data_IF_749611768882
#
_entry.id   IF_749611768882
#
_cell.length_a   1.000
_cell.length_b   1.000
_cell.length_c   1.000
_cell.angle_alpha   90.00
_cell.angle_beta   90.00
_cell.angle_gamma   90.00
#
_symmetry.space_group_name_H-M   'P 1'
#
loop_
_entity.id
_entity.type
_entity.pdbx_description
1 polymer ?
#
# COMPACT_ATOMS: atom_id res chain seq x y z
N UNK A 1 -2.30 -12.29 -30.09
CA UNK A 1 -3.18 -10.98 -29.57
C UNK A 1 -2.30 -10.65 -28.76
N UNK A 2 -1.90 -9.50 -28.86
CA UNK A 2 -0.74 -8.97 -27.68
C UNK A 2 -1.87 -7.84 -27.43
N UNK A 3 -2.41 -8.16 -26.27
CA UNK A 3 -2.55 -6.63 -25.49
C UNK A 3 -1.64 -5.74 -25.06
N UNK A 4 -1.73 -4.73 -26.08
CA UNK A 4 -0.88 -3.90 -26.27
C UNK A 4 -1.41 -2.33 -24.78
N UNK A 5 -2.32 -3.02 -23.91
CA UNK A 5 -2.22 -1.98 -23.07
C UNK A 5 -1.31 -1.29 -22.22
N UNK A 6 -1.19 0.35 -21.99
CA UNK A 6 -0.12 0.43 -21.06
C UNK A 6 -0.53 -0.27 -19.44
N UNK A 7 1.21 -0.61 -18.96
CA UNK A 7 0.82 -1.00 -17.47
C UNK A 7 0.85 0.12 -17.09
N UNK A 8 -0.50 0.22 -16.06
CA UNK A 8 -0.79 1.42 -14.93
C UNK A 8 -0.36 1.42 -13.64
N UNK A 9 0.62 2.42 -13.21
CA UNK A 9 1.79 2.13 -12.30
C UNK A 9 1.17 3.40 -11.35
N UNK A 10 0.59 3.14 -10.19
CA UNK A 10 0.20 4.61 -8.87
C UNK A 10 1.87 5.32 -8.70
N UNK A 11 1.30 6.90 -8.08
CA UNK A 11 2.35 7.33 -7.58
C UNK A 11 1.53 8.08 -7.04
N UNK A 12 2.29 8.44 -5.37
CA UNK A 12 1.69 9.32 -4.56
C UNK A 12 2.24 10.81 -4.45
N UNK A 13 3.40 10.98 -5.54
CA UNK A 13 4.33 12.13 -5.52
C UNK A 13 4.08 12.99 -6.80
N UNK A 14 3.13 13.96 -6.33
CA UNK A 14 3.09 14.82 -7.87
C UNK A 14 4.12 15.33 -8.03
N UNK A 15 5.26 15.54 -7.66
CA UNK A 15 6.50 16.41 -8.33
C UNK A 15 6.88 14.83 -9.50
N UNK A 16 7.07 13.96 -8.73
CA UNK A 16 7.62 12.70 -9.60
C UNK A 16 6.44 12.69 -11.25
N UNK A 17 5.99 12.72 -11.23
CA UNK A 17 4.63 12.75 -12.34
C UNK A 17 4.54 13.69 -12.51
N UNK A 18 4.47 15.01 -11.98
CA UNK A 18 4.86 16.19 -13.00
C UNK A 18 6.50 16.52 -13.97
N UNK A 19 7.31 16.21 -12.90
CA UNK A 19 8.90 15.50 -13.57
C UNK A 19 8.59 14.93 -14.81
N UNK A 20 7.70 13.67 -15.17
CA UNK A 20 7.61 12.72 -15.76
C UNK A 20 6.96 13.67 -17.19
N UNK A 21 6.17 14.37 -17.45
CA UNK A 21 4.92 15.03 -18.32
C UNK A 21 6.24 16.30 -18.74
N UNK A 22 6.91 17.19 -17.75
CA UNK A 22 7.51 17.91 -18.10
C UNK A 22 8.90 18.10 -17.73
N UNK A 23 10.12 18.24 -18.69
CA UNK A 23 11.58 17.36 -18.15
C UNK A 23 11.80 18.82 -18.18
N UNK A 24 11.49 20.41 -18.24
CA UNK A 24 12.31 21.34 -17.18
C UNK A 24 12.93 21.60 -16.28
N UNK A 25 12.58 20.69 -15.39
CA UNK A 25 13.26 20.88 -14.07
C UNK A 25 14.66 20.28 -14.12
N UNK A 26 15.39 21.24 -14.30
CA UNK A 26 17.13 20.67 -13.73
C UNK A 26 17.57 20.70 -12.69
N UNK A 27 17.17 19.67 -12.05
CA UNK A 27 18.51 19.41 -10.60
C UNK A 27 19.05 18.00 -10.62
N UNK A 28 20.50 18.65 -11.16
CA UNK A 28 21.48 18.28 -10.61
C UNK A 28 21.72 16.56 -9.60
N UNK A 29 21.48 15.72 -9.92
CA UNK A 29 21.24 14.49 -9.32
C UNK A 29 21.12 13.29 -9.97
N UNK A 30 22.51 13.04 -10.44
CA UNK A 30 22.69 11.67 -11.30
C UNK A 30 21.92 10.10 -11.17
N UNK A 31 21.73 9.79 -10.12
CA UNK A 31 20.89 8.93 -9.30
C UNK A 31 19.24 9.28 -10.28
N UNK A 32 18.84 10.32 -9.61
CA UNK A 32 17.32 10.79 -10.21
C UNK A 32 17.45 10.55 -11.25
N UNK A 33 17.95 11.07 -12.28
CA UNK A 33 18.39 11.26 -13.65
C UNK A 33 18.03 10.05 -14.60
N UNK A 34 19.33 8.98 -13.75
CA UNK A 34 18.89 7.89 -14.56
C UNK A 34 17.50 6.65 -14.53
N UNK A 35 17.11 6.96 -13.21
CA UNK A 35 15.86 6.26 -12.73
C UNK A 35 14.31 7.15 -14.16
N UNK A 36 14.70 8.49 -14.02
CA UNK A 36 13.81 9.61 -14.30
C UNK A 36 14.01 9.50 -15.93
N UNK A 37 14.87 9.32 -16.42
CA UNK A 37 15.07 8.65 -18.18
C UNK A 37 14.39 7.34 -18.40
N UNK A 38 14.22 6.47 -17.75
CA UNK A 38 13.62 5.30 -18.28
C UNK A 38 12.13 5.30 -17.65
N UNK A 39 11.88 5.90 -16.61
CA UNK A 39 10.27 5.84 -16.24
C UNK A 39 9.82 6.69 -17.59
N UNK A 40 10.64 7.84 -18.27
CA UNK A 40 9.74 8.40 -19.01
C UNK A 40 10.06 8.20 -20.23
N UNK A 41 11.17 6.96 -20.92
CA UNK A 41 10.83 6.27 -22.17
C UNK A 41 9.88 5.75 -21.87
N UNK A 42 9.46 4.67 -20.59
CA UNK A 42 8.52 3.99 -20.67
C UNK A 42 7.21 4.51 -21.29
N UNK A 43 7.25 5.86 -20.27
CA UNK A 43 5.99 6.66 -20.44
C UNK A 43 5.57 6.89 -21.76
N UNK A 44 6.60 7.35 -22.43
CA UNK A 44 6.64 8.28 -23.81
C UNK A 44 6.83 6.81 -24.89
N UNK A 45 7.02 5.76 -24.76
CA UNK A 45 6.80 4.32 -25.76
C UNK A 45 5.09 4.31 -25.60
N UNK A 46 4.33 4.65 -24.49
CA UNK A 46 2.57 4.04 -24.50
C UNK A 46 2.70 2.79 -22.99
N UNK A 47 4.07 2.01 -23.41
CA UNK A 47 4.02 1.03 -21.96
C UNK A 47 3.30 1.15 -20.70
N UNK A 48 3.45 2.28 -20.23
CA UNK A 48 3.43 2.58 -18.94
C UNK A 48 2.64 3.88 -18.73
N UNK A 49 1.48 3.86 -17.86
CA UNK A 49 0.38 4.77 -17.77
C UNK A 49 0.67 5.48 -15.75
N UNK A 50 1.05 6.37 -15.47
CA UNK A 50 1.62 7.28 -14.54
C UNK A 50 0.32 7.78 -14.05
N UNK A 51 -0.32 7.07 -12.92
CA UNK A 51 -1.90 7.70 -12.35
C UNK A 51 -1.60 7.95 -10.88
N UNK A 52 -2.08 9.60 -10.89
CA UNK A 52 -1.97 9.49 -9.07
C UNK A 52 -3.01 8.61 -8.30
N UNK A 53 -2.42 8.50 -7.17
CA UNK A 53 -2.99 7.87 -6.01
C UNK A 53 -2.61 8.54 -4.75
N UNK A 54 -3.71 9.18 -4.06
CA UNK A 54 -3.50 9.49 -2.75
C UNK A 54 -2.62 9.07 -1.89
N UNK A 55 -1.19 9.33 -0.77
CA UNK A 55 -0.59 8.77 0.25
C UNK A 55 -1.42 7.53 1.25
N UNK A 56 -2.53 8.30 1.37
CA UNK A 56 -3.64 7.54 2.38
C UNK A 56 -4.28 5.98 1.50
N UNK A 57 -3.69 6.27 0.54
CA UNK A 57 -4.61 4.98 0.08
C UNK A 57 -3.64 4.28 -0.86
N UNK A 58 -2.02 4.67 -0.69
CA UNK A 58 -0.91 3.93 -1.58
C UNK A 58 -0.41 2.52 -0.57
N UNK A 59 -0.70 1.78 -1.48
CA UNK A 59 -0.78 0.28 -0.51
C UNK A 59 0.97 -0.36 -0.42
N UNK A 60 1.11 0.49 -1.02
CA UNK A 60 2.57 -0.33 -1.47
C UNK A 60 3.45 0.77 -0.04
N UNK A 61 3.06 1.94 0.56
CA UNK A 61 3.24 2.19 2.27
C UNK A 61 3.40 1.35 2.91
N UNK A 62 2.54 0.58 3.05
CA UNK A 62 2.46 -0.88 3.89
C UNK A 62 3.50 -1.64 4.24
N UNK A 63 4.38 -1.46 2.78
CA UNK A 63 5.58 -2.83 2.65
C UNK A 63 7.12 -1.43 2.97
N UNK A 64 6.95 -0.22 2.31
CA UNK A 64 8.35 0.50 2.30
C UNK A 64 8.48 2.08 3.44
N UNK A 65 7.53 1.78 4.27
CA UNK A 65 7.39 2.99 4.93
C UNK A 65 7.40 2.27 6.59
N UNK A 66 7.79 3.27 7.67
CA UNK A 66 7.32 3.09 9.02
C UNK A 66 5.83 4.01 9.61
N UNK A 67 4.40 3.70 9.07
CA UNK A 67 3.02 3.74 9.00
C UNK A 67 2.48 3.94 10.75
N UNK A 68 1.50 5.00 10.69
CA UNK A 68 0.85 4.80 12.00
C UNK A 68 0.01 3.57 11.99
N UNK A 69 -0.49 3.08 13.62
CA UNK A 69 -1.49 1.77 13.27
C UNK A 69 -2.20 1.87 12.67
N UNK A 70 -3.15 2.90 13.11
CA UNK A 70 -4.23 3.45 12.20
C UNK A 70 -4.23 3.47 10.74
N UNK A 71 -3.12 3.92 10.36
CA UNK A 71 -2.91 4.02 8.39
C UNK A 71 -2.44 2.69 8.27
N UNK A 72 -1.86 1.54 8.46
CA UNK A 72 -1.49 0.25 8.76
C UNK A 72 -2.91 -0.59 8.59
N UNK A 73 -3.60 -0.34 9.83
CA UNK A 73 -5.16 -1.19 9.86
C UNK A 73 -5.73 -0.72 8.56
N UNK A 74 -5.76 0.37 8.19
CA UNK A 74 -6.47 0.78 7.27
C UNK A 74 -5.77 0.39 5.71
N UNK A 75 -4.59 0.33 5.56
CA UNK A 75 -4.27 -0.14 4.43
C UNK A 75 -4.12 -1.27 4.16
N UNK A 76 -3.93 -2.29 4.95
CA UNK A 76 -4.12 -3.85 5.35
C UNK A 76 -5.66 -4.42 5.17
N UNK A 77 -6.21 -3.55 5.74
CA UNK A 77 -7.70 -3.61 4.94
C UNK A 77 -8.08 -3.33 3.50
N UNK A 78 -7.85 -2.69 2.87
CA UNK A 78 -7.82 -2.23 1.19
C UNK A 78 -6.99 -3.45 1.28
N UNK A 79 -5.96 -4.14 0.92
CA UNK A 79 -5.44 -5.61 0.58
C UNK A 79 -6.21 -6.51 0.87
N UNK A 80 -7.28 -6.55 1.84
CA UNK A 80 -8.16 -7.80 2.18
C UNK A 80 -7.63 -8.44 3.22
N UNK A 81 -6.02 -8.24 4.10
CA UNK A 81 -6.05 -8.87 5.24
C UNK A 81 -6.55 -8.76 6.03
N UNK A 82 -7.74 -9.66 6.71
CA UNK A 82 -8.34 -9.50 7.74
C UNK A 82 -7.56 -9.93 9.39
N UNK A 83 -7.52 -9.35 10.41
CA UNK A 83 -7.27 -10.16 11.13
C UNK A 83 -7.77 -11.52 11.81
N UNK A 84 -7.13 -12.84 11.60
CA UNK A 84 -8.57 -14.01 11.94
C UNK A 84 -9.31 -13.49 12.85
N UNK A 85 -10.40 -14.09 12.80
CA UNK A 85 -12.08 -14.10 13.32
C UNK A 85 -11.03 -14.84 14.93
N UNK A 86 -10.59 -14.09 15.93
CA UNK A 86 -10.57 -14.61 17.26
C UNK A 86 -11.25 -15.51 17.37
N UNK A 87 -11.52 -17.27 17.27
CA UNK A 87 -12.18 -18.29 17.19
C UNK A 87 -13.60 -17.56 18.69
N UNK A 88 -14.67 -17.39 18.40
CA UNK A 88 -15.74 -16.89 19.47
C UNK A 88 -15.53 -17.90 20.25
N UNK A 89 -14.50 -17.67 21.35
CA UNK A 89 -14.48 -18.86 22.86
C UNK A 89 -15.94 -18.73 23.15
N UNK A 90 -16.52 -19.57 22.46
CA UNK A 90 -17.99 -20.16 23.42
C UNK A 90 -17.41 -20.67 23.90
N UNK A 91 -17.15 -20.56 24.95
CA UNK A 91 -16.95 -21.38 26.36
C UNK A 91 -17.74 -20.73 27.86
N UNK A 92 -18.69 -21.65 27.67
CA UNK A 92 -19.43 -21.09 29.22
C UNK A 92 -18.88 -21.95 30.29
N UNK A 93 -18.40 -20.61 31.18
CA UNK A 93 -17.49 -20.71 32.06
C UNK A 93 -18.82 -21.13 33.39
N UNK A 94 -18.84 -22.65 33.78
CA UNK A 94 -19.91 -23.53 34.52
C UNK A 94 -18.92 -22.55 36.09
N UNK A 95 -19.28 -21.87 36.67
CA UNK A 95 -18.95 -21.25 38.43
C UNK A 95 -19.59 -22.46 39.11
N UNK A 96 -19.01 -23.98 39.10
CA UNK A 96 -19.26 -24.56 40.22
C UNK A 96 -19.19 -24.94 41.25
N UNK A 97 -18.85 -23.47 42.33
CA UNK A 97 -18.29 -23.65 43.97
C UNK A 97 -19.84 -23.70 44.81
N UNK A 98 -19.84 -24.16 45.41
CA UNK A 98 -19.37 -24.58 46.54
C UNK A 98 -19.25 -26.36 46.95
N UNK A 99 -18.72 -26.81 47.65
CA UNK A 99 -18.42 -28.21 47.83
C UNK A 99 -19.39 -27.73 49.88
N UNK A 100 -20.69 -28.12 49.96
CA UNK A 100 -21.14 -28.02 51.23
C UNK A 100 -19.93 -28.89 52.40
N UNK A 101 -19.89 -28.26 53.31
CA UNK A 101 -19.50 -29.30 54.60
C UNK A 101 -20.49 -29.74 55.32
N UNK A 102 -20.09 -30.90 55.40
CA UNK A 102 -20.83 -32.15 56.09
C UNK A 102 -20.26 -32.88 57.06
N UNK A 103 -19.91 -32.08 58.23
CA UNK A 103 -20.09 -33.11 59.60
C UNK A 103 -18.29 -33.72 59.71
#
# INVERSE_FOLDING_TARGET
MKNDEAVKIYEDNQGSIALVKNPEFHKRTKHIDIRYHFVREKVADGQVLLQYCATKDMKADLMTKPISAAQFEYLRGMLGIKTPRSAEASGSVVNDTPRHDVL
#
